data_IF_404360672848
#
_entry.id   IF_404360672848
#
_cell.length_a   1.000
_cell.length_b   1.000
_cell.length_c   1.000
_cell.angle_alpha   90.00
_cell.angle_beta   90.00
_cell.angle_gamma   90.00
#
_symmetry.space_group_name_H-M   'P 1'
#
loop_
_entity.id
_entity.type
_entity.pdbx_description
1 polymer ?
#
# COMPACT_ATOMS: atom_id res chain seq x y z
N UNK A 1 7.26 -29.64 7.15
CA UNK A 1 6.90 -29.06 8.24
C UNK A 1 5.41 -28.61 8.04
N UNK A 2 4.09 -29.79 9.16
CA UNK A 2 3.07 -29.42 8.82
C UNK A 2 2.69 -28.20 10.11
N UNK A 3 2.01 -26.86 9.74
CA UNK A 3 1.68 -26.11 10.34
C UNK A 3 0.36 -26.94 12.03
N UNK A 4 0.38 -26.72 12.93
CA UNK A 4 -0.25 -26.90 13.49
C UNK A 4 -1.01 -25.65 14.45
N UNK A 5 -0.49 -24.50 14.44
CA UNK A 5 -0.73 -23.20 14.88
C UNK A 5 -0.80 -22.01 14.11
N UNK A 6 -1.32 -21.15 14.61
CA UNK A 6 -1.19 -19.53 13.04
C UNK A 6 -1.01 -18.29 14.56
N UNK A 7 -0.22 -17.91 14.67
CA UNK A 7 -0.21 -16.52 14.99
C UNK A 7 -0.64 -15.31 14.45
N UNK A 8 -1.65 -14.50 15.00
CA UNK A 8 -1.98 -13.33 14.61
C UNK A 8 -2.03 -12.25 15.64
N UNK A 9 -0.41 -11.79 15.62
CA UNK A 9 -0.09 -10.00 16.30
C UNK A 9 -0.56 -9.08 15.60
N UNK A 10 -1.12 -8.02 16.27
CA UNK A 10 -1.53 -6.85 15.91
C UNK A 10 -0.74 -6.00 15.46
N UNK A 11 -1.36 -5.32 14.80
CA UNK A 11 -0.86 -4.14 13.95
C UNK A 11 -0.15 -2.80 14.75
N UNK A 12 1.44 -2.35 14.92
CA UNK A 12 1.65 -1.26 15.67
C UNK A 12 2.67 -0.32 15.27
N UNK A 13 2.68 -0.46 13.60
CA UNK A 13 3.54 0.52 13.42
C UNK A 13 3.60 2.07 13.70
N UNK A 14 2.14 2.23 13.25
CA UNK A 14 1.84 3.85 14.11
C UNK A 14 0.47 3.86 14.33
N UNK A 15 0.62 4.89 15.40
CA UNK A 15 -1.11 5.09 16.19
C UNK A 15 -1.94 4.96 15.17
N UNK A 16 -2.45 5.26 13.91
CA UNK A 16 -3.82 5.34 13.47
C UNK A 16 -3.28 4.12 12.47
N UNK A 17 -2.33 2.94 12.53
CA UNK A 17 -2.30 1.75 11.68
C UNK A 17 -3.29 0.70 13.09
N UNK A 18 -3.92 0.59 11.92
CA UNK A 18 -5.29 0.04 12.82
C UNK A 18 -5.71 -1.48 11.93
N UNK A 19 -4.92 -2.16 11.09
CA UNK A 19 -5.73 -3.26 10.21
C UNK A 19 -4.81 -4.58 10.90
N UNK A 20 -5.50 -5.07 11.79
CA UNK A 20 -6.06 -6.34 12.38
C UNK A 20 -6.92 -6.94 11.48
N UNK A 21 -6.87 -8.02 11.23
CA UNK A 21 -7.79 -9.20 10.48
C UNK A 21 -8.63 -9.34 10.70
N UNK A 22 -9.41 -8.69 10.23
CA UNK A 22 -11.38 -8.82 10.44
C UNK A 22 -12.02 -10.09 11.19
N UNK A 23 -13.15 -10.50 11.98
CA UNK A 23 -13.15 -11.69 12.41
C UNK A 23 -13.70 -12.46 11.18
N UNK A 24 -13.99 -12.22 9.67
CA UNK A 24 -14.53 -13.18 8.38
C UNK A 24 -13.71 -14.19 8.33
N UNK A 25 -12.07 -13.56 8.60
CA UNK A 25 -10.90 -14.33 7.80
C UNK A 25 -10.90 -15.48 9.28
N UNK A 26 -11.18 -15.80 10.47
CA UNK A 26 -11.45 -16.22 11.11
C UNK A 26 -12.36 -17.52 11.04
N UNK A 27 -13.38 -16.67 10.42
CA UNK A 27 -14.54 -18.00 10.67
C UNK A 27 -14.65 -19.11 9.17
N UNK A 28 -13.92 -17.84 8.38
CA UNK A 28 -13.55 -18.38 7.22
C UNK A 28 -12.01 -19.86 7.51
N UNK A 29 -11.31 -19.34 8.32
CA UNK A 29 -10.31 -20.60 8.65
C UNK A 29 -11.03 -21.75 9.78
N UNK A 30 -12.09 -21.30 10.24
CA UNK A 30 -13.03 -22.66 11.11
C UNK A 30 -13.08 -23.70 10.47
N UNK A 31 -13.11 -24.10 8.93
CA UNK A 31 -13.16 -24.95 8.29
C UNK A 31 -11.70 -25.64 8.36
N UNK A 32 -10.92 -25.40 8.83
CA UNK A 32 -9.49 -26.00 9.09
C UNK A 32 -9.25 -26.69 10.38
N UNK A 33 -9.92 -27.74 10.79
CA UNK A 33 -10.18 -28.23 12.39
C UNK A 33 -9.12 -28.81 13.26
N UNK A 34 -7.89 -28.87 12.28
CA UNK A 34 -6.74 -29.09 13.50
C UNK A 34 -5.73 -28.14 13.72
N UNK A 35 -6.27 -26.75 13.47
CA UNK A 35 -5.30 -25.43 13.55
C UNK A 35 -6.15 -24.81 14.94
N UNK A 36 -4.29 -24.61 15.58
CA UNK A 36 -4.36 -23.51 16.96
C UNK A 36 -4.06 -22.20 16.30
N UNK A 37 -5.23 -21.46 17.17
CA UNK A 37 -4.96 -19.81 16.17
C UNK A 37 -4.97 -19.32 17.49
N UNK A 38 -3.40 -18.20 17.95
CA UNK A 38 -3.13 -17.65 19.18
C UNK A 38 -3.37 -16.17 18.50
N UNK A 39 -3.62 -15.54 19.39
CA UNK A 39 -4.48 -14.02 19.02
C UNK A 39 -4.09 -13.09 19.80
N UNK A 40 -3.15 -12.34 19.38
CA UNK A 40 -2.39 -11.05 20.34
C UNK A 40 -3.91 -10.63 21.56
N UNK A 41 -3.74 -9.95 22.59
CA UNK A 41 -4.62 -9.32 23.55
C UNK A 41 -5.39 -8.31 22.65
N UNK A 42 -6.26 -7.57 22.91
CA UNK A 42 -7.12 -6.60 22.06
C UNK A 42 -6.80 -6.15 20.38
N UNK A 43 -6.81 -7.90 20.02
CA UNK A 43 -6.57 -7.92 18.67
C UNK A 43 -8.12 -7.00 18.05
N UNK A 44 -8.28 -6.37 16.81
CA UNK A 44 -9.43 -6.18 16.67
C UNK A 44 -9.27 -4.80 17.12
N UNK A 45 -9.57 -4.03 18.39
CA UNK A 45 -9.97 -2.77 19.14
C UNK A 45 -9.84 -1.76 18.43
N UNK A 46 -8.60 -1.69 17.49
CA UNK A 46 -8.89 -0.29 16.92
C UNK A 46 -9.56 -0.04 15.87
N UNK A 47 -10.49 -1.18 15.46
CA UNK A 47 -11.29 -0.98 14.21
C UNK A 47 -12.57 -1.51 15.13
N UNK A 48 -12.57 -1.42 16.42
CA UNK A 48 -14.06 -1.77 16.68
C UNK A 48 -14.41 -3.05 17.02
N UNK A 49 -13.69 -4.03 16.60
CA UNK A 49 -14.31 -5.04 17.05
C UNK A 49 -13.35 -5.80 18.54
N UNK A 50 -14.26 -6.08 19.23
CA UNK A 50 -13.61 -6.98 20.30
C UNK A 50 -13.45 -8.39 20.49
N UNK A 51 -13.12 -8.98 21.64
CA UNK A 51 -12.33 -10.48 21.50
C UNK A 51 -13.63 -11.24 21.48
N UNK A 52 -14.49 -10.81 21.87
CA UNK A 52 -15.96 -11.64 21.53
C UNK A 52 -16.44 -12.23 20.40
N UNK A 53 -16.00 -10.66 19.26
CA UNK A 53 -16.82 -11.09 18.14
C UNK A 53 -15.46 -12.14 17.53
N UNK A 54 -14.51 -12.35 17.58
CA UNK A 54 -13.82 -12.96 17.18
C UNK A 54 -13.75 -14.40 18.08
N UNK A 55 -14.26 -14.89 18.92
CA UNK A 55 -14.62 -15.78 19.42
C UNK A 55 -15.89 -16.44 19.44
N UNK A 56 -16.94 -15.86 18.77
CA UNK A 56 -17.66 -16.18 18.45
C UNK A 56 -18.30 -17.02 17.01
N UNK A 57 -16.85 -16.64 16.23
CA UNK A 57 -16.74 -17.35 14.57
C UNK A 57 -15.54 -18.42 14.52
N UNK A 58 -14.55 -18.40 15.63
CA UNK A 58 -13.62 -19.49 15.44
C UNK A 58 -13.36 -19.36 17.24
N UNK A 59 -14.21 -20.76 18.16
CA UNK A 59 -13.46 -21.70 19.33
C UNK A 59 -12.28 -22.12 19.39
N UNK A 60 -11.77 -21.85 18.83
CA UNK A 60 -10.00 -22.02 18.41
C UNK A 60 -8.91 -21.24 18.76
N UNK A 61 -9.59 -20.26 19.06
CA UNK A 61 -8.62 -18.59 19.25
C UNK A 61 -8.60 -18.97 20.72
N UNK A 62 -7.26 -18.53 20.92
CA UNK A 62 -6.32 -18.55 21.96
C UNK A 62 -6.20 -16.99 22.06
N UNK A 63 -5.94 -16.53 23.30
CA UNK A 63 -5.75 -14.91 23.32
C UNK A 63 -4.77 -15.17 24.39
N UNK A 64 -3.21 -14.65 23.94
CA UNK A 64 -1.77 -14.52 24.20
C UNK A 64 -1.72 -12.86 24.54
N UNK A 65 -0.30 -12.93 25.11
CA UNK A 65 0.56 -11.77 25.17
C UNK A 65 1.12 -11.89 24.01
N UNK A 66 1.52 -10.44 23.33
CA UNK A 66 2.34 -10.40 21.80
C UNK A 66 3.38 -11.36 21.59
N UNK A 67 4.48 -11.12 22.75
CA UNK A 67 5.76 -12.59 22.46
C UNK A 67 5.20 -13.90 22.16
N UNK A 68 4.06 -13.85 22.95
CA UNK A 68 3.78 -15.68 23.09
C UNK A 68 3.46 -15.96 21.50
N UNK A 69 2.30 -14.78 20.79
CA UNK A 69 2.14 -15.24 19.85
C UNK A 69 2.88 -15.33 18.85
N UNK A 70 4.03 -15.47 18.85
CA UNK A 70 5.54 -14.98 17.59
C UNK A 70 5.74 -16.48 17.71
N UNK A 71 5.54 -17.71 19.05
CA UNK A 71 6.00 -18.84 19.09
C UNK A 71 4.76 -19.74 17.79
N UNK A 72 4.16 -19.27 17.33
CA UNK A 72 3.51 -19.74 16.53
C UNK A 72 4.34 -20.66 15.45
N UNK A 73 4.16 -21.78 14.74
CA UNK A 73 3.95 -22.87 13.48
C UNK A 73 4.46 -21.40 12.39
N UNK A 74 3.51 -20.74 12.49
CA UNK A 74 2.94 -19.52 10.93
C UNK A 74 2.93 -18.58 11.78
N UNK A 75 3.17 -17.16 11.23
CA UNK A 75 2.70 -15.80 12.13
C UNK A 75 2.01 -14.91 10.47
N UNK A 76 0.88 -14.52 10.86
CA UNK A 76 0.37 -13.94 10.17
C UNK A 76 0.03 -12.63 9.96
N UNK A 77 0.46 -11.77 9.21
CA UNK A 77 0.36 -10.15 9.86
C UNK A 77 0.66 -9.26 8.32
N UNK A 78 -0.29 -8.21 8.36
CA UNK A 78 -0.26 -7.37 7.06
C UNK A 78 1.05 -6.83 6.83
N UNK A 79 1.96 -6.02 7.62
CA UNK A 79 2.93 -5.66 7.69
C UNK A 79 3.66 -5.86 8.27
N UNK A 80 4.95 -6.19 7.69
CA UNK A 80 6.12 -6.61 8.51
C UNK A 80 6.14 -6.45 9.82
N UNK A 81 6.58 -7.53 11.18
CA UNK A 81 7.10 -6.74 12.11
C UNK A 81 8.27 -6.43 12.24
N UNK A 82 8.61 -5.56 13.45
CA UNK A 82 10.03 -4.94 13.60
C UNK A 82 11.26 -6.04 13.64
N UNK A 83 12.47 -5.99 13.29
CA UNK A 83 13.27 -6.47 13.20
C UNK A 83 13.90 -7.58 14.46
N UNK A 84 13.59 -6.56 16.09
CA UNK A 84 13.81 -7.24 17.16
C UNK A 84 12.34 -8.93 17.44
N UNK A 85 11.52 -8.58 16.90
CA UNK A 85 10.30 -9.38 17.01
C UNK A 85 10.46 -10.38 16.10
N UNK A 86 10.85 -10.30 14.98
CA UNK A 86 11.18 -11.14 14.18
C UNK A 86 11.95 -12.21 14.70
N UNK A 87 12.93 -11.83 15.87
CA UNK A 87 13.73 -12.55 16.84
C UNK A 87 13.29 -13.92 17.79
N UNK A 88 11.86 -13.45 17.98
CA UNK A 88 10.76 -14.32 18.66
C UNK A 88 10.55 -15.59 18.06
N UNK A 89 10.55 -15.32 16.43
CA UNK A 89 9.97 -16.54 15.84
C UNK A 89 11.00 -17.69 15.96
N UNK A 90 10.77 -18.58 16.03
CA UNK A 90 10.82 -20.04 15.87
C UNK A 90 11.60 -20.73 14.23
N UNK A 91 12.94 -20.76 14.42
CA UNK A 91 13.90 -21.30 13.09
C UNK A 91 12.67 -22.29 12.30
N UNK A 92 12.27 -22.38 10.95
CA UNK A 92 11.54 -23.47 10.02
C UNK A 92 10.29 -22.69 10.23
N UNK A 93 9.71 -21.66 10.88
CA UNK A 93 8.48 -21.00 11.17
C UNK A 93 8.55 -20.17 10.00
N UNK A 94 6.98 -20.14 9.33
CA UNK A 94 6.11 -19.28 8.36
C UNK A 94 6.22 -17.84 8.95
N UNK A 95 6.19 -16.65 8.00
CA UNK A 95 6.15 -15.99 8.35
C UNK A 95 5.49 -15.14 6.86
N UNK A 96 4.13 -14.78 7.05
CA UNK A 96 3.23 -14.50 5.73
C UNK A 96 2.82 -13.04 5.73
N UNK A 97 3.16 -11.82 5.31
CA UNK A 97 3.22 -10.52 5.70
C UNK A 97 3.47 -9.89 4.31
N UNK A 98 3.25 -8.47 3.67
CA UNK A 98 3.91 -8.18 3.02
C UNK A 98 4.99 -7.72 3.03
N UNK A 99 6.12 -8.14 2.41
CA UNK A 99 7.73 -7.78 2.61
C UNK A 99 8.43 -6.99 2.02
N UNK A 100 8.13 -6.81 1.00
CA UNK A 100 8.83 -6.26 -0.38
C UNK A 100 10.00 -6.28 -0.55
N UNK A 101 10.48 -7.60 -1.11
CA UNK A 101 11.66 -8.06 -1.02
C UNK A 101 12.57 -6.78 -1.91
N UNK A 102 11.84 -6.96 -3.01
CA UNK A 102 13.08 -5.97 -4.16
C UNK A 102 13.52 -4.28 -3.52
N UNK A 103 12.82 -4.30 -2.15
CA UNK A 103 13.55 -2.70 -1.84
C UNK A 103 13.37 -2.64 -0.13
N UNK A 104 13.95 -4.37 0.06
CA UNK A 104 14.44 -4.64 1.60
C UNK A 104 15.23 -5.74 1.57
N UNK A 105 16.65 -5.18 1.00
CA UNK A 105 17.57 -6.43 1.11
C UNK A 105 18.28 -6.93 2.14
N UNK A 106 18.45 -5.73 3.28
CA UNK A 106 18.32 -5.95 5.01
C UNK A 106 18.03 -7.27 5.87
N UNK A 107 16.43 -7.22 5.06
CA UNK A 107 15.24 -8.01 6.11
C UNK A 107 15.51 -9.10 5.19
N UNK A 108 15.60 -8.76 3.81
CA UNK A 108 15.68 -10.22 3.33
C UNK A 108 16.90 -10.98 3.88
N UNK A 109 18.18 -10.73 4.33
CA UNK A 109 19.23 -11.29 5.08
C UNK A 109 18.72 -11.55 6.63
N UNK A 110 18.11 -11.08 7.08
CA UNK A 110 17.68 -11.45 8.68
C UNK A 110 16.83 -12.36 7.97
N UNK A 111 15.88 -12.61 7.73
CA UNK A 111 14.87 -13.39 7.37
C UNK A 111 15.79 -15.09 7.44
N UNK A 112 16.73 -15.20 6.53
CA UNK A 112 17.56 -15.72 5.81
C UNK A 112 18.22 -16.29 7.23
N UNK A 113 19.01 -15.25 7.82
CA UNK A 113 19.46 -15.89 8.83
C UNK A 113 19.03 -16.49 10.33
N UNK A 114 17.54 -15.84 10.21
CA UNK A 114 16.77 -16.53 11.24
C UNK A 114 16.35 -17.75 10.40
N UNK A 115 16.67 -18.05 9.38
CA UNK A 115 16.08 -19.93 9.05
C UNK A 115 14.66 -19.68 9.11
N UNK A 116 13.84 -18.37 8.78
CA UNK A 116 12.34 -18.32 8.39
C UNK A 116 11.90 -19.02 7.25
N UNK A 117 10.57 -19.16 6.90
CA UNK A 117 9.99 -19.43 5.58
C UNK A 117 9.39 -18.54 5.34
N UNK A 118 9.50 -17.17 4.68
CA UNK A 118 8.65 -16.15 4.65
C UNK A 118 8.12 -16.40 2.91
N UNK A 119 6.74 -15.93 3.04
CA UNK A 119 6.21 -15.96 1.85
C UNK A 119 5.23 -14.23 2.09
N UNK A 120 5.91 -13.84 0.58
CA UNK A 120 5.68 -12.03 0.43
C UNK A 120 4.07 -11.79 -0.01
N UNK A 121 2.60 -11.51 0.83
CA UNK A 121 1.09 -10.79 0.11
C UNK A 121 1.46 -10.02 -0.96
N UNK A 122 2.37 -9.38 -0.66
CA UNK A 122 2.66 -8.13 -2.26
C UNK A 122 3.40 -8.99 -3.48
N UNK A 123 4.17 -10.30 -3.08
CA UNK A 123 4.84 -10.89 -4.17
C UNK A 123 3.56 -12.03 -4.39
N UNK A 124 2.51 -12.14 -4.23
CA UNK A 124 1.51 -13.11 -4.93
C UNK A 124 1.34 -12.85 -6.14
N UNK A 125 1.66 -13.62 -7.32
CA UNK A 125 1.13 -13.39 -8.83
C UNK A 125 0.85 -14.45 -8.99
N UNK A 126 -0.35 -14.34 -9.93
CA UNK A 126 -0.81 -15.01 -11.28
C UNK A 126 0.20 -15.69 -12.16
N UNK A 127 -0.27 -17.23 -13.02
CA UNK A 127 0.70 -17.18 -13.77
C UNK A 127 0.45 -16.26 -15.34
N UNK A 128 0.20 -14.67 -15.03
CA UNK A 128 0.43 -13.71 -16.07
C UNK A 128 0.94 -12.46 -15.50
N UNK A 129 1.84 -12.70 -14.51
CA UNK A 129 2.58 -11.42 -13.74
C UNK A 129 1.36 -10.59 -12.58
N UNK A 130 0.15 -10.61 -12.52
CA UNK A 130 -1.01 -10.33 -11.64
C UNK A 130 -0.71 -10.64 -10.55
N UNK A 131 -0.90 -9.47 -9.45
CA UNK A 131 -0.91 -9.63 -8.15
C UNK A 131 -2.23 -9.84 -7.74
N UNK A 132 -2.27 -10.93 -6.82
CA UNK A 132 -3.29 -11.24 -6.49
C UNK A 132 -4.11 -11.01 -5.33
N UNK A 133 -2.90 -9.64 -4.16
CA UNK A 133 -3.26 -9.64 -3.23
C UNK A 133 -2.82 -7.95 -2.90
N UNK A 134 -4.25 -7.68 -3.66
CA UNK A 134 -4.00 -5.63 -3.40
C UNK A 134 -5.26 -5.27 -3.66
N UNK A 135 -5.27 -4.25 -3.37
CA UNK A 135 -6.19 -3.32 -2.78
C UNK A 135 -5.82 -1.78 -3.63
N UNK A 136 -6.04 -1.94 -5.25
CA UNK A 136 -5.75 -0.37 -5.90
C UNK A 136 -6.52 0.41 -5.52
N UNK A 137 -8.50 -0.23 -5.65
CA UNK A 137 -9.52 1.10 -5.21
C UNK A 137 -9.05 1.57 -3.62
N UNK A 138 -9.09 0.54 -2.63
CA UNK A 138 -8.86 1.60 -1.22
C UNK A 138 -7.85 2.37 -1.87
N UNK A 139 -6.37 2.03 -2.16
CA UNK A 139 -5.57 2.88 -2.27
C UNK A 139 -5.73 3.95 -3.24
N UNK A 140 -7.19 4.40 -4.24
CA UNK A 140 -6.88 5.62 -5.13
C UNK A 140 -7.80 6.05 -4.90
N UNK A 141 -9.27 5.52 -4.33
CA UNK A 141 -10.02 6.16 -3.29
C UNK A 141 -9.90 6.96 -2.69
N UNK A 142 -9.16 6.10 -1.42
CA UNK A 142 -9.05 7.58 -0.46
C UNK A 142 -7.91 8.49 -0.40
N UNK A 143 -7.13 8.34 -1.18
CA UNK A 143 -6.10 9.21 -1.70
C UNK A 143 -6.89 10.32 -2.89
N UNK A 144 -7.63 10.05 -3.92
CA UNK A 144 -8.52 11.16 -4.27
C UNK A 144 -9.12 11.70 -3.21
N UNK A 145 -10.16 11.22 -2.40
CA UNK A 145 -10.79 11.59 -1.74
C UNK A 145 -10.25 12.77 -0.50
N UNK A 146 -9.12 12.47 -0.25
CA UNK A 146 -7.69 13.78 0.51
C UNK A 146 -7.80 14.61 -0.33
N UNK A 147 -6.96 14.63 -1.45
CA UNK A 147 -6.86 15.46 -2.73
C UNK A 147 -7.65 16.47 -3.26
N UNK A 148 -9.13 15.71 -3.25
CA UNK A 148 -10.16 16.54 -3.33
C UNK A 148 -10.61 17.08 -2.52
N UNK A 149 -10.64 17.00 -0.93
CA UNK A 149 -10.82 17.47 0.21
C UNK A 149 -9.98 18.63 0.01
N UNK A 150 -8.92 19.13 -0.45
CA UNK A 150 -7.90 19.98 0.19
C UNK A 150 -7.95 21.15 -1.42
N UNK A 151 -8.38 20.53 -2.23
CA UNK A 151 -8.72 21.60 -3.55
C UNK A 151 -9.73 22.08 -3.28
N UNK A 152 -11.08 21.68 -2.55
CA UNK A 152 -12.19 22.61 -2.53
C UNK A 152 -11.89 23.50 -1.25
N UNK A 153 -10.72 23.37 -0.11
CA UNK A 153 -10.42 24.44 0.71
C UNK A 153 -9.56 24.95 0.33
N UNK A 154 -9.01 25.29 -1.08
CA UNK A 154 -8.11 25.97 -1.47
C UNK A 154 -9.06 26.36 -2.88
N UNK A 155 -9.76 26.49 -3.77
CA UNK A 155 -10.35 26.90 -4.32
C UNK A 155 -11.90 27.46 -3.86
N UNK A 156 -11.82 28.71 -3.38
CA UNK A 156 -12.86 29.43 -3.00
C UNK A 156 -14.04 29.78 -4.51
N UNK A 157 -13.70 29.66 -5.77
CA UNK A 157 -14.32 29.90 -6.59
C UNK A 157 -15.46 28.24 -7.63
N UNK A 158 -15.41 27.34 -6.80
CA UNK A 158 -15.80 26.22 -6.84
C UNK A 158 -17.68 26.32 -7.75
N UNK A 159 -17.66 26.96 -7.57
CA UNK A 159 -19.06 27.93 -7.49
C UNK A 159 -19.55 28.60 -8.02
N UNK A 160 -18.44 29.46 -9.15
CA UNK A 160 -18.72 30.39 -9.70
C UNK A 160 -19.38 29.99 -11.24
N UNK A 161 -20.34 31.14 -11.73
CA UNK A 161 -20.58 30.40 -12.96
C UNK A 161 -20.12 31.03 -14.22
N UNK A 162 -19.71 30.17 -15.03
CA UNK A 162 -18.21 30.58 -16.33
C UNK A 162 -16.75 30.10 -15.85
N UNK A 163 -16.85 29.21 -14.43
CA UNK A 163 -14.99 28.72 -14.37
C UNK A 163 -15.14 27.66 -15.41
N UNK A 164 -13.52 27.06 -15.60
CA UNK A 164 -13.38 26.52 -16.53
C UNK A 164 -13.02 25.23 -15.73
N UNK A 165 -13.53 24.06 -16.22
CA UNK A 165 -13.64 22.73 -15.76
C UNK A 165 -12.37 22.54 -15.17
N UNK A 166 -12.40 21.77 -14.03
CA UNK A 166 -10.81 21.66 -13.27
C UNK A 166 -10.46 20.49 -14.17
N UNK A 167 -9.22 20.45 -13.82
CA UNK A 167 -7.88 19.17 -14.61
C UNK A 167 -7.29 18.57 -13.11
N UNK A 168 -7.39 17.03 -13.53
CA UNK A 168 -6.55 16.07 -12.96
C UNK A 168 -5.65 15.17 -14.03
N UNK A 169 -4.44 15.62 -13.71
CA UNK A 169 -3.77 14.93 -14.48
C UNK A 169 -2.72 13.78 -14.02
N UNK A 170 -2.64 12.25 -13.90
CA UNK A 170 -2.38 11.27 -13.63
C UNK A 170 -1.39 11.01 -14.58
N UNK A 171 -0.15 10.65 -13.54
CA UNK A 171 1.18 9.64 -14.47
C UNK A 171 1.15 8.90 -14.30
N UNK A 172 0.81 7.95 -15.38
CA UNK A 172 0.41 6.16 -14.99
C UNK A 172 -0.28 6.01 -15.65
N UNK A 173 -0.38 4.97 -16.15
CA UNK A 173 -1.75 3.72 -16.92
C UNK A 173 -1.47 2.68 -16.80
N UNK A 174 -0.73 2.54 -15.41
CA UNK A 174 -1.66 1.38 -14.37
C UNK A 174 -2.90 0.87 -13.84
N UNK A 175 -2.89 -0.65 -12.86
CA UNK A 175 -3.64 -0.58 -12.01
C UNK A 175 -4.19 0.58 -11.46
N UNK A 176 -3.34 1.09 -10.27
CA UNK A 176 -3.47 2.30 -9.80
C UNK A 176 -4.18 3.44 -10.06
N UNK A 177 -3.45 4.01 -11.15
CA UNK A 177 -3.86 5.12 -12.43
C UNK A 177 -5.21 5.23 -12.68
N UNK A 178 -5.89 3.58 -13.74
CA UNK A 178 -6.57 3.65 -13.73
C UNK A 178 -8.24 3.76 -12.42
N UNK A 179 -7.73 3.17 -11.51
CA UNK A 179 -8.66 3.12 -10.17
C UNK A 179 -8.56 4.95 -9.79
N UNK A 180 -7.44 5.57 -9.89
CA UNK A 180 -7.49 6.79 -9.82
C UNK A 180 -8.66 7.62 -10.47
N UNK A 181 -8.30 7.38 -12.14
CA UNK A 181 -9.26 8.11 -12.37
C UNK A 181 -11.08 7.89 -12.30
N UNK A 182 -11.09 6.34 -12.05
CA UNK A 182 -12.56 5.96 -11.51
C UNK A 182 -12.89 7.20 -10.33
N UNK A 183 -11.94 6.83 -9.38
CA UNK A 183 -12.00 7.34 -8.11
C UNK A 183 -12.59 8.95 -8.51
N UNK A 184 -11.51 9.55 -8.99
CA UNK A 184 -11.93 11.23 -9.42
C UNK A 184 -13.30 11.60 -10.23
N UNK A 185 -14.26 10.62 -11.31
CA UNK A 185 -15.19 10.19 -11.68
C UNK A 185 -15.95 10.55 -10.49
N UNK A 186 -16.25 9.70 -10.07
CA UNK A 186 -16.65 9.46 -8.27
C UNK A 186 -17.32 10.48 -7.71
N UNK A 187 -15.93 11.17 -7.26
CA UNK A 187 -16.32 12.29 -6.51
C UNK A 187 -16.39 13.43 -7.32
N UNK A 188 -15.96 13.32 -8.21
CA UNK A 188 -15.99 15.04 -9.23
C UNK A 188 -18.20 14.72 -9.35
N UNK A 189 -18.53 13.58 -10.13
CA UNK A 189 -19.49 13.77 -10.40
C UNK A 189 -20.55 13.99 -9.04
N UNK A 190 -20.54 13.44 -7.78
CA UNK A 190 -21.02 13.22 -6.63
C UNK A 190 -21.48 15.14 -6.28
N UNK A 191 -19.59 15.55 -6.28
CA UNK A 191 -20.06 16.96 -5.94
C UNK A 191 -20.78 18.27 -6.97
N UNK A 192 -20.19 17.85 -8.49
CA UNK A 192 -20.82 19.16 -9.36
C UNK A 192 -22.82 18.22 -9.43
N UNK A 193 -23.15 17.06 -9.82
CA UNK A 193 -24.14 16.79 -9.83
C UNK A 193 -24.86 16.80 -8.95
N UNK A 194 -24.49 16.47 -7.71
CA UNK A 194 -25.57 16.57 -6.18
C UNK A 194 -25.70 17.82 -5.70
N UNK A 195 -24.74 19.17 -5.46
CA UNK A 195 -24.23 20.08 -5.15
C UNK A 195 -25.02 21.45 -5.98
N UNK A 196 -25.56 21.59 -7.01
CA UNK A 196 -26.10 21.80 -8.58
C UNK A 196 -24.63 22.99 -8.86
N UNK A 197 -23.84 22.80 -8.93
CA UNK A 197 -22.37 23.42 -8.94
C UNK A 197 -22.75 23.94 -9.99
N UNK A 198 -22.21 25.22 -10.81
CA UNK A 198 -22.30 25.46 -11.73
C UNK A 198 -20.71 25.70 -12.07
N UNK A 199 -20.33 24.82 -11.64
CA UNK A 199 -18.35 24.62 -12.08
C UNK A 199 -18.83 23.39 -13.17
N UNK A 200 -18.11 22.84 -14.67
CA UNK A 200 -18.13 21.96 -15.76
C UNK A 200 -18.00 20.83 -15.44
N UNK A 201 -17.22 20.59 -14.37
CA UNK A 201 -16.95 19.46 -14.30
C UNK A 201 -15.38 19.17 -14.12
N UNK A 202 -14.52 17.65 -14.32
CA UNK A 202 -13.61 17.83 -14.01
C UNK A 202 -13.39 16.84 -15.78
N UNK A 203 -12.13 17.51 -15.87
CA UNK A 203 -11.10 16.94 -17.16
C UNK A 203 -9.99 16.41 -16.63
N UNK A 204 -9.88 14.64 -16.51
CA UNK A 204 -9.18 13.67 -16.42
C UNK A 204 -8.21 13.33 -17.14
N UNK A 205 -7.08 13.48 -17.04
CA UNK A 205 -6.06 13.17 -18.02
C UNK A 205 -5.33 12.20 -17.67
N UNK A 206 -4.89 10.76 -18.54
CA UNK A 206 -4.12 10.06 -17.57
C UNK A 206 -2.66 9.76 -18.83
N UNK A 207 -1.53 10.02 -18.35
CA UNK A 207 -0.17 10.48 -19.07
C UNK A 207 0.57 9.38 -19.29
N UNK A 208 0.52 8.21 -20.03
CA UNK A 208 0.98 7.32 -20.12
C UNK A 208 3.07 7.64 -20.50
N UNK A 209 4.02 6.83 -20.03
CA UNK A 209 5.39 7.43 -20.12
C UNK A 209 6.26 8.05 -21.35
N UNK A 210 5.62 7.48 -22.35
CA UNK A 210 5.70 8.80 -23.49
C UNK A 210 5.39 9.86 -23.67
N UNK A 211 4.74 9.83 -22.77
CA UNK A 211 4.20 11.44 -22.34
C UNK A 211 5.41 12.60 -21.45
N UNK A 212 5.43 11.64 -20.09
CA UNK A 212 5.92 11.82 -18.81
C UNK A 212 7.12 11.74 -19.35
N UNK A 213 7.83 11.46 -20.17
CA UNK A 213 9.71 11.21 -20.75
C UNK A 213 10.06 12.48 -21.57
N UNK A 214 8.59 12.84 -21.88
CA UNK A 214 8.82 14.52 -22.56
C UNK A 214 8.82 15.95 -21.68
N UNK A 215 9.66 16.56 -21.25
CA UNK A 215 9.65 17.25 -20.24
C UNK A 215 9.38 18.48 -20.60
N UNK A 216 9.39 18.66 -22.03
CA UNK A 216 8.52 20.39 -22.99
C UNK A 216 7.16 20.10 -22.92
N UNK A 217 6.52 18.84 -22.89
CA UNK A 217 5.24 18.29 -23.21
C UNK A 217 4.07 18.89 -21.70
N UNK A 218 5.09 17.74 -20.34
CA UNK A 218 4.65 17.77 -19.46
C UNK A 218 4.61 19.15 -18.63
N UNK A 219 5.78 20.08 -19.04
CA UNK A 219 5.63 21.38 -18.36
C UNK A 219 4.62 21.92 -18.93
N UNK A 220 3.90 21.79 -20.06
CA UNK A 220 3.19 22.74 -20.33
C UNK A 220 1.52 21.78 -20.24
N UNK A 221 1.54 20.88 -19.68
CA UNK A 221 0.21 19.97 -19.11
C UNK A 221 0.21 20.37 -17.88
N UNK A 222 1.61 20.74 -16.89
CA UNK A 222 1.06 20.89 -15.10
C UNK A 222 0.76 22.28 -15.03
N UNK A 223 0.80 23.41 -16.41
CA UNK A 223 0.16 24.24 -16.24
C UNK A 223 -1.54 24.43 -15.78
N UNK A 224 -2.02 23.42 -16.40
CA UNK A 224 -3.58 23.17 -16.58
C UNK A 224 -3.89 22.51 -15.14
N UNK A 225 -3.64 21.25 -14.61
CA UNK A 225 -3.79 20.50 -13.33
C UNK A 225 -3.92 21.50 -12.00
N UNK A 226 -5.18 21.12 -11.50
CA UNK A 226 -5.76 21.11 -10.18
C UNK A 226 -5.30 20.41 -9.42
N UNK A 227 -4.80 18.49 -9.67
CA UNK A 227 -4.95 17.97 -9.24
C UNK A 227 -4.15 17.18 -9.67
N UNK A 228 -2.36 17.09 -9.55
CA UNK A 228 -1.08 15.94 -10.12
C UNK A 228 -1.14 14.70 -9.44
N UNK A 229 -1.67 13.44 -10.07
CA UNK A 229 -1.48 12.49 -9.04
C UNK A 229 -0.63 11.21 -9.75
N UNK A 230 0.71 11.25 -8.49
CA UNK A 230 1.38 9.94 -9.31
C UNK A 230 1.16 8.52 -8.55
N UNK A 231 0.81 7.99 -9.83
CA UNK A 231 0.12 6.44 -10.11
C UNK A 231 1.64 5.45 -10.86
N UNK A 232 2.40 6.49 -10.88
CA UNK A 232 3.12 5.72 -11.63
C UNK A 232 4.16 4.69 -11.13
N UNK A 233 5.01 3.69 -11.95
CA UNK A 233 6.46 2.45 -11.67
C UNK A 233 6.95 3.61 -12.75
N UNK A 234 8.19 3.32 -11.56
CA UNK A 234 9.00 4.12 -12.44
C UNK A 234 10.52 2.60 -12.87
N UNK A 235 11.11 2.37 -13.46
CA UNK A 235 12.50 1.35 -14.03
C UNK A 235 13.36 1.96 -12.87
N UNK A 236 14.07 3.04 -13.01
CA UNK A 236 15.15 3.53 -11.79
C UNK A 236 14.65 4.41 -10.80
N UNK A 237 14.57 3.91 -9.48
CA UNK A 237 13.71 4.12 -8.61
C UNK A 237 14.70 5.55 -8.43
N UNK A 238 16.06 6.14 -8.70
CA UNK A 238 17.08 7.48 -8.66
C UNK A 238 16.14 8.14 -9.21
N UNK A 239 15.67 8.57 -10.67
CA UNK A 239 14.80 9.45 -11.12
C UNK A 239 13.25 10.05 -11.13
N UNK A 240 13.44 11.11 -11.07
CA UNK A 240 11.81 11.84 -11.16
C UNK A 240 11.30 11.47 -12.57
N UNK A 241 10.10 12.23 -12.44
CA UNK A 241 9.27 11.99 -13.67
C UNK A 241 9.19 13.09 -13.57
N UNK A 242 8.71 14.07 -12.71
CA UNK A 242 8.56 15.20 -12.15
C UNK A 242 9.65 16.46 -11.51
N UNK A 243 10.20 17.12 -11.61
CA UNK A 243 11.50 17.70 -11.33
C UNK A 243 10.90 18.90 -10.59
N UNK A 244 11.28 19.55 -9.21
CA UNK A 244 10.26 20.25 -8.45
C UNK A 244 10.92 21.76 -9.17
N UNK A 245 11.19 22.29 -10.41
CA UNK A 245 11.44 23.45 -10.91
C UNK A 245 9.93 23.31 -11.90
N UNK A 246 10.23 22.09 -12.29
CA UNK A 246 8.73 22.19 -13.22
C UNK A 246 7.31 22.71 -12.73
N UNK A 247 7.12 22.35 -10.95
CA UNK A 247 5.96 22.30 -10.27
C UNK A 247 5.63 24.05 -10.24
N UNK A 248 6.86 24.75 -10.49
CA UNK A 248 6.45 26.50 -10.54
C UNK A 248 5.27 26.68 -11.92
N UNK A 249 4.92 25.89 -12.84
CA UNK A 249 4.08 25.81 -13.90
C UNK A 249 2.94 25.71 -13.32
N UNK A 250 2.66 24.46 -12.19
CA UNK A 250 1.47 24.32 -11.61
C UNK A 250 0.76 25.24 -11.09
N UNK A 251 -0.68 25.44 -10.92
CA UNK A 251 -1.04 26.79 -10.34
C UNK A 251 -1.32 26.33 -8.90
N UNK A 252 -1.09 27.52 -8.21
CA UNK A 252 -0.83 27.83 -6.38
C UNK A 252 -1.51 26.90 -5.63
N UNK A 253 -3.18 26.91 -6.19
CA UNK A 253 -4.12 26.05 -5.40
C UNK A 253 -3.93 24.83 -5.67
N UNK A 254 -2.91 24.26 -7.00
CA UNK A 254 -2.98 23.14 -7.24
C UNK A 254 -2.33 22.02 -6.02
N UNK A 255 -3.57 20.82 -6.13
CA UNK A 255 -2.98 19.73 -5.39
C UNK A 255 -2.21 18.50 -6.05
N UNK A 256 -1.12 18.29 -4.84
CA UNK A 256 0.17 16.81 -5.72
C UNK A 256 -0.30 15.62 -4.50
N UNK A 257 -0.83 14.34 -5.30
CA UNK A 257 -1.84 13.18 -4.90
C UNK A 257 -0.25 11.80 -4.84
N UNK A 258 0.38 12.08 -3.96
CA UNK A 258 0.81 10.30 -4.53
C UNK A 258 0.64 9.24 -3.78
N UNK A 259 0.16 8.75 -4.69
CA UNK A 259 -0.30 7.04 -4.99
C UNK A 259 0.60 6.09 -5.03
N UNK A 260 1.81 6.34 -5.33
CA UNK A 260 3.17 5.48 -5.71
C UNK A 260 3.37 5.10 -4.24
N UNK A 261 4.00 6.17 -3.38
CA UNK A 261 4.07 5.90 -1.91
C UNK A 261 5.51 5.54 -1.78
N UNK A 262 6.17 5.64 -2.84
CA UNK A 262 7.64 5.65 -2.76
C UNK A 262 8.47 6.15 -1.69
N UNK A 263 9.27 5.25 -0.79
CA UNK A 263 10.52 6.02 0.36
C UNK A 263 11.57 7.02 -0.19
N UNK A 264 11.86 7.94 0.13
CA UNK A 264 13.24 8.06 -0.04
C UNK A 264 14.15 6.93 0.76
N UNK A 265 15.29 6.71 -0.11
CA UNK A 265 16.49 5.40 0.59
C UNK A 265 17.79 6.33 0.07
N UNK A 266 18.49 6.25 0.80
CA UNK A 266 19.78 7.23 1.33
C UNK A 266 20.85 6.35 1.66
N UNK A 267 20.72 5.11 2.11
CA UNK A 267 21.75 3.74 2.39
C UNK A 267 21.75 3.47 1.03
N UNK A 268 21.65 4.01 -0.40
CA UNK A 268 22.04 2.66 -1.24
C UNK A 268 22.37 4.15 -2.15
N UNK A 269 23.06 3.86 -3.50
CA UNK A 269 23.76 5.07 -4.53
C UNK A 269 23.24 3.85 -5.73
N UNK A 270 22.52 5.02 -6.87
CA UNK A 270 22.57 6.54 -6.36
C UNK A 270 21.05 6.10 -5.36
N UNK A 271 20.99 7.45 -4.84
CA UNK A 271 19.50 7.18 -3.85
C UNK A 271 18.28 6.72 -4.11
N UNK A 272 17.66 6.24 -3.88
CA UNK A 272 16.14 6.36 -4.58
C UNK A 272 15.29 7.49 -3.92
N UNK A 273 14.47 7.84 -4.80
CA UNK A 273 13.66 9.03 -4.82
C UNK A 273 12.07 8.90 -4.89
N UNK A 274 11.49 10.08 -4.81
CA UNK A 274 9.97 9.82 -5.51
C UNK A 274 9.74 10.30 -6.70
N UNK A 275 8.45 9.54 -7.45
CA UNK A 275 8.41 10.41 -8.62
C UNK A 275 8.11 11.53 -8.72
N UNK A 276 7.56 12.29 -7.96
CA UNK A 276 7.80 13.88 -8.00
C UNK A 276 8.75 14.31 -6.93
N UNK A 277 9.66 15.27 -7.18
CA UNK A 277 11.31 16.14 -6.67
C UNK A 277 10.26 16.48 -5.43
N UNK A 278 10.96 16.53 -4.60
CA UNK A 278 10.44 17.37 -3.49
C UNK A 278 9.15 17.50 -2.52
N UNK A 279 8.55 16.19 -2.62
CA UNK A 279 7.33 15.96 -1.87
C UNK A 279 7.85 14.78 -0.78
N UNK A 280 7.01 16.06 0.46
CA UNK A 280 7.48 14.77 1.77
C UNK A 280 6.62 13.22 1.78
N UNK A 281 7.28 12.37 2.70
CA UNK A 281 6.35 11.09 2.62
C UNK A 281 5.20 10.95 3.67
N UNK A 282 3.71 11.05 3.58
CA UNK A 282 3.24 10.73 4.21
C UNK A 282 2.82 9.23 5.30
N UNK A 283 2.11 9.40 5.95
CA UNK A 283 1.98 8.17 7.05
C UNK A 283 0.68 8.07 7.46
N UNK A 284 -0.59 7.70 7.90
CA UNK A 284 -1.65 6.95 8.52
C UNK A 284 -2.39 8.21 9.57
N UNK A 285 -0.79 8.92 10.26
CA UNK A 285 -0.83 9.72 10.80
C UNK A 285 -1.36 11.34 10.66
N UNK A 286 -0.29 11.50 9.84
CA UNK A 286 -0.41 12.66 8.83
C UNK A 286 -0.38 12.64 7.57
N UNK A 287 -0.78 12.58 6.55
CA UNK A 287 -1.41 12.61 4.95
C UNK A 287 -1.29 13.48 4.15
N UNK A 288 -1.53 15.24 4.57
CA UNK A 288 -1.74 16.42 4.40
C UNK A 288 -0.83 17.09 4.51
N UNK A 289 0.03 18.23 3.80
CA UNK A 289 1.45 18.80 4.18
C UNK A 289 1.54 20.33 3.22
N UNK A 290 0.85 20.94 4.37
CA UNK A 290 1.22 22.38 3.14
C UNK A 290 2.26 22.84 2.76
N UNK A 291 2.42 24.03 2.12
CA UNK A 291 3.76 24.63 1.61
C UNK A 291 4.55 25.06 2.54
N UNK A 292 4.33 25.33 3.68
CA UNK A 292 5.00 25.72 5.06
C UNK A 292 5.35 24.77 5.70
N UNK A 293 4.73 23.50 5.68
CA UNK A 293 5.08 22.15 6.44
C UNK A 293 6.35 21.98 6.82
N UNK A 294 6.56 21.37 8.11
CA UNK A 294 7.77 21.05 8.96
C UNK A 294 8.46 19.84 8.16
N UNK A 295 7.58 18.90 7.80
CA UNK A 295 7.89 17.21 6.84
C UNK A 295 8.68 18.21 6.10
N UNK A 296 8.67 19.19 4.91
CA UNK A 296 9.45 19.26 4.08
C UNK A 296 10.82 19.32 4.64
N UNK A 297 11.17 19.77 5.74
CA UNK A 297 12.66 19.74 6.02
C UNK A 297 13.44 18.03 6.67
N UNK A 298 12.79 17.40 6.50
CA UNK A 298 12.88 15.96 6.58
C UNK A 298 13.11 15.43 5.46
N UNK A 299 13.19 16.04 4.20
CA UNK A 299 13.21 15.83 2.65
C UNK A 299 14.67 15.63 2.73
N UNK A 300 15.23 14.54 2.16
CA UNK A 300 16.92 14.38 1.77
C UNK A 300 17.79 15.41 1.29
N UNK A 301 19.09 15.91 2.13
CA UNK A 301 19.40 17.00 1.46
C UNK A 301 20.03 16.47 -0.46
N UNK A 302 19.58 17.53 -1.02
CA UNK A 302 19.97 17.66 -2.27
C UNK A 302 18.81 17.35 -3.20
N UNK A 303 17.70 16.91 -2.79
CA UNK A 303 16.30 17.08 -3.62
C UNK A 303 16.20 18.64 -3.23
N UNK A 304 15.35 18.87 -4.04
CA UNK A 304 14.78 20.48 -4.72
C UNK A 304 13.66 20.45 -4.24
N UNK A 305 13.65 21.50 -3.05
CA UNK A 305 11.62 21.71 -2.53
C UNK A 305 11.98 23.33 -2.48
N UNK A 306 12.09 24.04 -3.33
CA UNK A 306 12.11 25.13 -3.72
C UNK A 306 10.48 25.61 -4.21
N UNK A 307 9.64 24.84 -5.00
CA UNK A 307 8.32 25.32 -5.52
C UNK A 307 7.57 23.85 -5.05
N UNK A 308 6.86 24.39 -3.70
CA UNK A 308 6.04 23.76 -3.03
C UNK A 308 4.51 23.74 -3.30
N UNK A 309 4.04 23.00 -3.55
CA UNK A 309 2.16 22.83 -3.73
C UNK A 309 1.66 22.06 -1.99
N UNK A 310 0.70 21.91 -2.09
CA UNK A 310 0.01 21.09 -0.54
C UNK A 310 -0.15 19.67 -1.75
N UNK A 311 0.55 18.64 -0.86
CA UNK A 311 0.82 17.37 -0.82
C UNK A 311 -0.24 16.62 -0.15
N UNK A 312 -0.36 15.27 -0.97
CA UNK A 312 -1.61 14.39 -0.02
C UNK A 312 -0.85 12.93 -0.58
N UNK A 313 -0.13 12.78 0.65
CA UNK A 313 0.99 11.51 0.59
C UNK A 313 0.51 10.31 1.57
N UNK A 314 0.67 9.15 1.40
CA UNK A 314 0.40 7.91 2.77
C UNK A 314 1.38 6.61 2.32
N UNK A 315 1.95 5.85 3.32
CA UNK A 315 2.37 4.87 2.89
C UNK A 315 1.97 4.01 3.02
N UNK A 316 0.25 3.81 3.34
CA UNK A 316 -0.76 3.21 3.22
C UNK A 316 -2.19 3.18 3.12
N UNK A 317 -2.17 3.66 2.10
CA UNK A 317 -3.43 4.57 2.14
C UNK A 317 -4.52 3.53 2.36
N UNK A 318 -4.78 1.87 1.52
CA UNK A 318 -5.76 0.91 2.22
C UNK A 318 -5.70 1.70 3.61
N UNK A 319 -5.01 2.06 4.26
CA UNK A 319 -5.60 1.93 6.01
C UNK A 319 -6.40 2.86 6.46
N UNK A 320 -6.78 4.27 5.50
CA UNK A 320 -7.30 4.99 5.95
C UNK A 320 -9.00 4.08 6.13
N UNK A 321 -9.08 2.77 5.24
CA UNK A 321 -10.82 2.39 5.52
C UNK A 321 -9.95 0.82 5.80
N UNK A 322 -9.90 0.66 7.05
CA UNK A 322 -9.27 -0.59 7.83
C UNK A 322 -10.10 -1.67 7.91
N UNK A 323 -11.15 -1.39 7.80
CA UNK A 323 -12.25 -2.39 7.92
C UNK A 323 -12.55 -2.67 6.57
N UNK A 324 -12.64 -1.86 5.25
CA UNK A 324 -12.95 -2.31 4.19
C UNK A 324 -11.77 -2.94 3.58
N UNK A 325 -10.20 -2.50 3.52
CA UNK A 325 -9.19 -3.26 3.45
C UNK A 325 -9.03 -4.50 4.10
N UNK A 326 -9.34 -4.84 5.72
CA UNK A 326 -8.80 -5.89 5.56
C UNK A 326 -10.38 -6.94 5.75
N UNK A 327 -11.41 -6.20 4.98
CA UNK A 327 -12.57 -7.59 4.47
C UNK A 327 -11.80 -8.33 3.18
N UNK A 328 -11.42 -7.05 2.56
CA UNK A 328 -11.12 -7.27 0.89
C UNK A 328 -10.23 -8.56 1.20
N UNK A 329 -8.80 -7.86 1.91
CA UNK A 329 -7.78 -9.24 1.85
C UNK A 329 -7.83 -10.57 2.89
N UNK A 330 -8.95 -10.54 3.84
CA UNK A 330 -9.17 -11.36 4.25
C UNK A 330 -9.70 -12.62 3.30
N UNK A 331 -10.82 -11.94 1.86
CA UNK A 331 -11.09 -13.14 1.11
C UNK A 331 -10.30 -13.08 -0.01
N UNK A 332 -9.40 -12.34 0.08
CA UNK A 332 -8.05 -13.02 -1.40
C UNK A 332 -7.15 -13.59 -0.27
N UNK A 333 -6.75 -13.50 0.94
CA UNK A 333 -5.87 -14.93 1.55
C UNK A 333 -6.16 -15.38 1.98
N UNK A 334 -7.60 -16.00 2.24
CA UNK A 334 -8.00 -17.51 3.02
C UNK A 334 -7.55 -18.75 1.66
N UNK A 335 -7.82 -18.60 0.53
CA UNK A 335 -6.71 -19.80 -0.59
C UNK A 335 -5.39 -19.87 0.00
N UNK A 336 -4.80 -18.74 -0.01
CA UNK A 336 -3.26 -19.15 0.30
C UNK A 336 -3.02 -19.53 1.63
N UNK A 337 -3.95 -19.37 2.51
CA UNK A 337 -3.31 -19.75 4.14
C UNK A 337 -3.93 -21.10 4.00
N UNK A 338 -4.96 -21.73 3.41
CA UNK A 338 -5.25 -23.09 3.30
C UNK A 338 -4.44 -24.06 2.32
N UNK A 339 -3.86 -23.47 1.87
CA UNK A 339 -2.52 -23.93 1.13
C UNK A 339 -1.16 -23.94 2.10
N UNK A 340 -0.53 -23.31 2.62
CA UNK A 340 0.19 -23.22 3.84
C UNK A 340 -0.42 -24.39 4.66
N UNK A 341 -1.59 -24.32 4.94
CA UNK A 341 -1.65 -24.82 6.26
C UNK A 341 -2.28 -26.63 5.75
N UNK A 342 -2.42 -26.84 4.45
CA UNK A 342 -2.87 -28.08 3.96
C UNK A 342 -1.07 -29.03 3.62
N UNK A 343 -0.27 -28.43 3.11
CA UNK A 343 0.90 -28.83 2.47
C UNK A 343 1.56 -28.26 3.57
N UNK A 344 2.90 -28.99 3.03
CA UNK A 344 4.15 -28.42 3.14
C UNK A 344 4.79 -27.26 3.10
N UNK A 345 5.14 -26.27 3.58
CA UNK A 345 5.66 -24.62 2.74
C UNK A 345 6.61 -24.98 2.22
N UNK A 346 7.64 -26.04 2.31
CA UNK A 346 8.96 -26.09 2.07
C UNK A 346 9.22 -27.18 0.65
N UNK A 347 7.65 -27.57 0.53
CA UNK A 347 7.04 -28.40 -0.61
C UNK A 347 6.29 -28.26 -1.60
N UNK A 348 6.43 -27.14 -1.51
CA UNK A 348 5.84 -26.26 -2.80
C UNK A 348 5.93 -26.31 -4.08
N UNK A 349 5.42 -26.63 -5.29
CA UNK A 349 5.96 -26.72 -6.72
C UNK A 349 5.94 -25.75 -7.20
N UNK A 350 6.47 -25.21 -8.07
CA UNK A 350 6.14 -24.31 -9.21
C UNK A 350 5.29 -24.88 -10.33
N UNK A 351 5.92 -25.66 -10.40
CA UNK A 351 5.51 -27.32 -11.52
C UNK A 351 3.43 -27.50 -10.97
N UNK A 352 2.92 -27.37 -9.97
CA UNK A 352 1.93 -27.77 -9.73
C UNK A 352 0.71 -27.40 -10.42
N UNK A 353 0.11 -28.33 -10.32
CA UNK A 353 -1.79 -27.89 -11.14
C UNK A 353 -2.39 -26.80 -10.63
N UNK A 354 -2.20 -27.15 -9.22
CA UNK A 354 -2.63 -25.60 -8.56
C UNK A 354 -2.32 -24.50 -8.28
N UNK A 355 -3.03 -23.67 -9.31
CA UNK A 355 -2.52 -21.96 -9.19
C UNK A 355 -1.95 -21.63 -8.16
N UNK A 356 -2.77 -21.45 -6.81
CA UNK A 356 -2.81 -20.76 -5.54
C UNK A 356 -1.28 -21.33 -5.32
N UNK A 357 -0.82 -22.47 -5.04
CA UNK A 357 0.45 -23.35 -4.75
C UNK A 357 1.62 -22.42 -5.88
N UNK A 358 1.26 -22.48 -6.81
CA UNK A 358 2.81 -21.54 -7.89
C UNK A 358 2.72 -20.35 -7.60
N UNK A 359 1.35 -19.85 -6.95
CA UNK A 359 1.50 -18.31 -6.82
C UNK A 359 2.28 -17.93 -5.66
N UNK A 360 1.90 -19.46 -4.26
CA UNK A 360 2.91 -19.37 -3.72
C UNK A 360 4.23 -19.39 -3.72
N UNK A 361 4.99 -19.93 -4.08
CA UNK A 361 6.28 -20.40 -4.49
C UNK A 361 6.72 -18.85 -5.17
N UNK A 362 5.84 -18.56 -6.02
CA UNK A 362 6.33 -16.93 -6.51
C UNK A 362 6.51 -16.06 -5.33
N UNK A 363 5.97 -15.93 -4.94
CA UNK A 363 6.00 -14.98 -3.75
C UNK A 363 7.27 -15.50 -2.20
N UNK A 364 7.43 -16.42 -2.49
CA UNK A 364 8.59 -16.93 -1.53
C UNK A 364 9.91 -16.33 -1.68
N UNK A 365 10.67 -16.18 -0.46
CA UNK A 365 11.92 -15.49 -0.77
C UNK A 365 13.12 -16.17 -1.43
N UNK A 366 13.19 -17.65 -1.95
CA UNK A 366 13.81 -18.36 -2.19
C UNK A 366 13.87 -18.31 -3.85
N UNK A 367 12.89 -18.35 -4.38
CA UNK A 367 12.27 -17.70 -5.41
C UNK A 367 12.37 -16.27 -5.87
N UNK A 368 12.02 -15.55 -5.25
CA UNK A 368 12.72 -14.26 -5.30
C UNK A 368 14.36 -13.74 -5.83
N UNK A 369 15.03 -14.69 -4.60
CA UNK A 369 16.53 -14.23 -4.74
C UNK A 369 17.26 -15.13 -5.84
N UNK A 370 16.50 -16.40 -6.68
CA UNK A 370 16.90 -16.90 -7.62
C UNK A 370 16.50 -16.17 -8.56
N UNK A 371 15.41 -15.54 -9.06
CA UNK A 371 14.93 -14.90 -10.20
C UNK A 371 15.39 -13.41 -10.56
N UNK A 372 15.84 -12.78 -9.26
CA UNK A 372 16.07 -11.17 -9.36
C UNK A 372 17.34 -11.28 -9.22
N UNK A 373 18.63 -12.35 -8.68
CA UNK A 373 20.33 -12.30 -9.16
C UNK A 373 20.50 -12.28 -10.74
N UNK A 374 19.41 -12.03 -11.59
CA UNK A 374 19.74 -12.75 -13.23
C UNK A 374 19.53 -11.26 -13.65
N UNK A 375 18.97 -10.18 -13.28
CA UNK A 375 18.61 -8.76 -14.03
C UNK A 375 19.79 -8.17 -12.90
#
# INVERSE_FOLDING_TARGET
MKIKSIGFPRMNKEESEKRDFVPLLFRLLQLNQDIEILMEEDYGIGMGFGINDYLLVNDRIRILPRREVFNADMIVVLRTPEEDELKWMKPGSVLFSMLHYDTRESRNNLLQELSLIPFSMDGIEDDWDRRMVVNYSGTSYSGVDAAFTQLKKKTKDFDIPGSRPLYAGILGFGSVGLEAAKALKHYSDSFFLNNKSKTPGMIINLYPRSITENPGLLKEELKKMDILVDASRRRDPSQYIVKNCWLENMPTHGVILDLSADPYNTDISPIQVKGIEGIPTGTLDQLVFEPNDPAYDGIPEGVDTTHRRTVVSCNAWPGVDPIGCMTLYSKQLIYFLRELISKDPQKLSIHSDDPYERALVRASLPYFLENHKKN
#
